data_IF_723631082306
#
_entry.id   IF_723631082306
#
_cell.length_a   1.000
_cell.length_b   1.000
_cell.length_c   1.000
_cell.angle_alpha   90.00
_cell.angle_beta   90.00
_cell.angle_gamma   90.00
#
_symmetry.space_group_name_H-M   'P 1'
#
loop_
_entity.id
_entity.type
_entity.pdbx_description
1 polymer ?
#
# COMPACT_ATOMS: atom_id res chain seq x y z
N UNK A 1 17.54 -0.03 37.02
CA UNK A 1 17.06 1.20 36.61
C UNK A 1 17.91 1.50 34.86
N UNK A 2 18.60 0.22 34.77
CA UNK A 2 18.85 0.49 33.23
C UNK A 2 17.66 -0.15 32.25
N UNK A 3 16.71 -1.17 33.13
CA UNK A 3 15.73 -1.78 32.19
C UNK A 3 14.99 -0.62 31.63
N UNK A 4 15.11 0.18 32.51
CA UNK A 4 13.81 1.39 32.16
C UNK A 4 14.17 2.45 31.20
N UNK A 5 15.43 2.46 30.74
CA UNK A 5 16.43 3.34 30.13
C UNK A 5 16.28 2.83 28.87
N UNK A 6 16.50 1.13 28.75
CA UNK A 6 16.21 0.53 27.39
C UNK A 6 14.82 0.82 27.03
N UNK A 7 13.61 0.98 27.53
CA UNK A 7 12.25 1.29 27.61
C UNK A 7 12.03 2.16 26.46
N UNK A 8 12.68 3.22 27.15
CA UNK A 8 12.20 4.72 27.17
C UNK A 8 13.08 5.36 25.45
N UNK A 9 14.40 4.33 25.58
CA UNK A 9 15.03 4.25 24.15
C UNK A 9 14.22 3.59 22.65
N UNK A 10 13.74 2.49 23.13
CA UNK A 10 13.11 1.50 22.34
C UNK A 10 11.82 2.48 21.68
N UNK A 11 10.89 3.10 22.75
CA UNK A 11 10.25 3.73 22.32
C UNK A 11 10.12 5.18 21.55
N UNK A 12 11.21 5.74 21.57
CA UNK A 12 11.44 6.81 20.74
C UNK A 12 11.99 6.64 19.78
N UNK A 13 12.31 5.24 19.23
CA UNK A 13 12.70 4.92 17.91
C UNK A 13 11.25 4.21 17.11
N UNK A 14 10.01 4.58 17.79
CA UNK A 14 8.85 4.42 16.95
C UNK A 14 8.10 5.40 16.12
N UNK A 15 8.16 5.02 14.52
CA UNK A 15 7.68 6.19 13.80
C UNK A 15 6.24 5.81 13.44
N UNK A 16 5.43 7.19 13.39
CA UNK A 16 4.21 6.36 13.01
C UNK A 16 3.70 7.06 11.44
N UNK A 17 4.87 7.48 11.16
CA UNK A 17 4.48 8.96 9.77
C UNK A 17 3.85 7.48 8.56
N UNK A 18 4.59 6.07 8.50
CA UNK A 18 4.07 5.58 7.24
C UNK A 18 2.53 4.91 7.80
N UNK A 19 2.23 4.94 8.63
CA UNK A 19 1.32 4.32 9.09
C UNK A 19 -0.43 5.06 8.68
N UNK A 20 -1.80 5.00 8.28
CA UNK A 20 -2.65 5.26 8.12
C UNK A 20 -3.39 6.20 8.81
N UNK A 21 -3.49 7.43 8.64
CA UNK A 21 -4.86 8.00 9.60
C UNK A 21 -5.33 7.58 10.55
N UNK A 22 -6.22 6.50 10.20
CA UNK A 22 -6.91 5.76 10.79
C UNK A 22 -6.43 4.75 12.20
N UNK A 23 -5.18 4.62 12.00
CA UNK A 23 -4.47 3.36 12.27
C UNK A 23 -3.72 4.01 13.38
N UNK A 24 -3.43 5.28 12.68
CA UNK A 24 -2.19 6.46 13.77
C UNK A 24 -2.74 6.83 14.98
N UNK A 25 -4.28 7.33 14.80
CA UNK A 25 -4.82 7.80 15.73
C UNK A 25 -4.88 6.73 17.38
N UNK A 26 -5.24 5.85 16.71
CA UNK A 26 -5.54 4.28 17.83
C UNK A 26 -3.94 3.87 18.55
N UNK A 27 -2.90 3.87 17.43
CA UNK A 27 -1.58 3.09 17.61
C UNK A 27 -0.92 4.89 18.33
N UNK A 28 -1.03 5.74 18.44
CA UNK A 28 -0.99 6.87 19.00
C UNK A 28 -1.32 7.01 20.33
N UNK A 29 -2.67 6.78 20.91
CA UNK A 29 -2.72 6.60 22.02
C UNK A 29 -2.52 5.22 22.92
N UNK A 30 -2.43 4.20 22.31
CA UNK A 30 -1.08 3.01 22.75
C UNK A 30 -0.14 3.47 23.35
N UNK A 31 0.89 3.70 22.17
CA UNK A 31 1.61 4.45 22.39
C UNK A 31 2.27 5.99 24.09
N UNK A 32 1.01 6.49 23.76
CA UNK A 32 0.75 6.96 25.19
C UNK A 32 0.55 6.59 26.69
N UNK A 33 0.03 5.24 26.21
CA UNK A 33 -0.72 4.80 27.62
C UNK A 33 0.79 3.46 27.52
N UNK A 34 1.92 3.22 27.03
CA UNK A 34 2.36 2.61 27.29
C UNK A 34 4.03 3.35 27.63
N UNK A 35 3.95 4.69 27.20
CA UNK A 35 4.62 6.19 27.81
C UNK A 35 4.12 5.95 29.44
N UNK A 36 2.84 5.95 29.75
CA UNK A 36 2.56 6.61 30.71
C UNK A 36 3.11 5.65 31.37
N UNK A 37 2.78 4.36 31.44
CA UNK A 37 2.87 2.71 32.09
C UNK A 37 4.86 2.77 32.40
N UNK A 38 5.34 2.75 31.87
CA UNK A 38 7.10 3.59 32.04
C UNK A 38 6.76 4.16 33.52
N UNK A 39 6.42 5.22 32.89
CA UNK A 39 6.83 6.87 33.80
C UNK A 39 6.27 6.05 35.46
N UNK A 40 5.01 5.51 35.29
CA UNK A 40 4.52 4.85 36.84
C UNK A 40 5.39 3.39 37.36
N UNK A 41 6.06 2.85 36.32
CA UNK A 41 7.68 1.62 36.60
C UNK A 41 8.60 2.67 36.92
N UNK A 42 8.96 3.74 36.68
CA UNK A 42 9.96 4.45 37.17
C UNK A 42 9.91 5.20 38.57
N UNK A 43 8.53 5.47 38.90
CA UNK A 43 8.27 6.00 40.33
C UNK A 43 8.13 5.10 41.38
N UNK A 44 8.45 3.48 40.98
CA UNK A 44 8.21 2.61 41.78
C UNK A 44 7.04 2.12 41.94
N UNK A 45 5.71 2.69 41.53
CA UNK A 45 4.02 2.99 41.48
C UNK A 45 3.71 1.57 40.85
N UNK A 46 4.27 0.67 40.13
CA UNK A 46 3.96 -0.81 40.15
C UNK A 46 4.99 -1.57 39.97
N UNK A 47 4.08 -2.58 40.35
CA UNK A 47 4.86 -3.78 40.46
C UNK A 47 5.62 -4.77 39.26
N UNK A 48 6.61 -5.48 39.86
CA UNK A 48 7.88 -6.20 38.76
C UNK A 48 7.10 -6.68 37.69
N UNK A 49 5.87 -7.04 37.80
CA UNK A 49 5.43 -8.12 37.09
C UNK A 49 4.63 -6.93 35.66
N UNK A 50 4.45 -5.39 35.87
CA UNK A 50 3.60 -4.50 35.16
C UNK A 50 4.94 -4.10 33.99
N UNK A 51 6.08 -4.27 34.38
CA UNK A 51 7.21 -4.69 33.67
C UNK A 51 7.47 -5.42 32.17
N UNK A 52 6.87 -6.73 32.78
CA UNK A 52 6.45 -7.47 31.62
C UNK A 52 5.40 -7.16 30.60
N UNK A 53 3.98 -6.98 31.25
CA UNK A 53 3.35 -6.15 30.66
C UNK A 53 3.69 -5.32 29.86
N UNK A 54 4.49 -3.82 30.21
CA UNK A 54 4.65 -2.82 29.35
C UNK A 54 5.59 -3.50 27.94
N UNK A 55 7.01 -4.29 28.36
CA UNK A 55 7.48 -4.96 26.88
C UNK A 55 6.77 -5.76 26.02
N UNK A 56 5.41 -6.75 26.83
CA UNK A 56 4.30 -7.31 25.65
C UNK A 56 3.62 -6.00 25.16
N UNK A 57 3.29 -5.17 25.92
CA UNK A 57 2.18 -4.17 24.75
C UNK A 57 3.58 -3.24 23.68
N UNK A 58 4.42 -3.09 24.32
CA UNK A 58 5.81 -3.09 23.12
C UNK A 58 5.74 -2.98 21.96
N UNK A 59 6.22 -4.57 21.98
CA UNK A 59 6.35 -5.70 21.03
C UNK A 59 5.19 -6.03 20.44
N UNK A 60 3.75 -6.01 20.72
CA UNK A 60 2.66 -5.97 20.24
C UNK A 60 2.30 -4.46 19.55
N UNK A 61 2.63 -3.42 19.68
CA UNK A 61 2.44 -2.25 19.25
C UNK A 61 3.77 -2.01 17.60
N UNK A 62 4.70 -2.69 18.08
CA UNK A 62 5.85 -2.82 16.86
C UNK A 62 5.29 -3.58 15.47
N UNK A 63 4.40 -4.67 16.00
CA UNK A 63 4.05 -5.94 15.25
C UNK A 63 2.52 -4.96 14.54
N UNK A 64 1.93 -4.07 15.13
CA UNK A 64 0.76 -3.76 14.77
C UNK A 64 1.10 -2.40 13.87
N UNK A 65 2.56 -1.69 14.06
CA UNK A 65 2.60 -0.96 12.78
C UNK A 65 3.03 -1.25 12.17
N UNK A 66 3.98 -2.55 12.04
CA UNK A 66 4.59 -3.33 10.43
C UNK A 66 3.86 -3.88 9.61
N UNK A 67 2.39 -4.21 10.80
CA UNK A 67 1.40 -4.54 10.06
C UNK A 67 0.64 -3.05 9.24
N UNK A 68 0.16 -2.40 9.81
CA UNK A 68 -0.09 -1.19 9.27
C UNK A 68 0.25 -0.86 7.70
N UNK A 69 2.36 -0.62 8.06
CA UNK A 69 2.79 -0.32 7.01
C UNK A 69 3.00 -1.20 5.98
N UNK A 70 2.93 -2.53 6.18
CA UNK A 70 2.67 -3.74 5.37
C UNK A 70 1.40 -3.57 4.37
N UNK A 71 0.16 -3.10 5.11
CA UNK A 71 -1.16 -2.69 4.25
C UNK A 71 -1.50 -1.61 3.77
N UNK A 72 -0.61 -0.43 3.67
CA UNK A 72 -0.22 0.49 3.22
C UNK A 72 0.10 0.44 1.73
N UNK A 73 1.97 -0.51 1.84
CA UNK A 73 2.44 -0.72 0.98
C UNK A 73 1.79 -2.03 -0.17
N UNK A 74 0.59 -2.51 0.38
CA UNK A 74 -0.20 -3.39 -0.56
C UNK A 74 -1.17 -2.35 -1.50
N UNK A 75 -1.70 -2.07 -0.30
CA UNK A 75 -2.78 -0.99 -1.40
C UNK A 75 -2.14 0.06 -2.39
N UNK A 76 -1.03 0.68 -1.99
CA UNK A 76 -0.40 1.41 -3.25
C UNK A 76 -0.01 0.19 -4.29
N UNK A 77 0.28 -1.06 -4.37
CA UNK A 77 0.37 -1.66 -5.01
C UNK A 77 -0.62 -2.15 -6.12
N UNK A 78 -1.73 -2.55 -5.40
CA UNK A 78 -2.88 -2.65 -6.01
C UNK A 78 -3.47 -1.55 -6.81
N UNK A 79 -3.38 -0.31 -6.36
CA UNK A 79 -3.48 0.92 -7.07
C UNK A 79 -2.35 0.67 -8.41
N UNK A 80 -1.08 0.82 -7.99
CA UNK A 80 -0.76 0.84 -9.53
C UNK A 80 -0.93 -0.60 -10.46
N UNK A 81 -1.26 -1.13 -10.03
CA UNK A 81 -1.52 -2.73 -10.79
C UNK A 81 -3.03 -2.13 -11.51
N UNK A 82 -3.74 -1.55 -10.47
CA UNK A 82 -5.29 -1.18 -11.42
C UNK A 82 -4.85 -0.27 -12.34
N UNK A 83 -4.23 0.85 -12.32
CA UNK A 83 -3.93 1.91 -13.24
C UNK A 83 -2.86 1.05 -14.30
N UNK A 84 -2.12 0.36 -14.12
CA UNK A 84 -1.53 -0.38 -15.20
C UNK A 84 -2.74 -1.31 -16.55
N UNK A 85 -3.61 -2.06 -15.51
CA UNK A 85 -4.69 -2.53 -15.96
C UNK A 85 -5.51 -1.37 -16.79
N UNK A 86 -5.92 -0.58 -16.42
CA UNK A 86 -6.67 0.25 -17.32
C UNK A 86 -6.19 1.09 -18.23
N UNK A 87 -4.21 1.02 -18.52
CA UNK A 87 -3.84 1.72 -19.31
C UNK A 87 -3.93 0.19 -20.30
N UNK A 88 -3.57 -0.69 -20.07
CA UNK A 88 -3.28 -1.91 -20.88
C UNK A 88 -4.56 -2.33 -21.77
N UNK A 89 -6.03 -1.85 -21.17
CA UNK A 89 -7.22 -1.87 -21.37
C UNK A 89 -7.48 -0.95 -22.87
N UNK A 90 -6.90 0.18 -22.64
CA UNK A 90 -7.02 1.39 -23.36
C UNK A 90 -6.31 1.24 -24.70
N UNK A 91 -5.37 0.74 -24.41
CA UNK A 91 -3.96 0.38 -25.54
C UNK A 91 -4.48 -0.99 -26.27
N UNK A 92 -5.60 -2.47 -25.89
CA UNK A 92 -6.03 -3.28 -26.40
C UNK A 92 -7.03 -2.14 -27.30
N UNK A 93 -7.79 -1.79 -26.71
CA UNK A 93 -9.28 -1.30 -27.28
C UNK A 93 -8.80 0.52 -28.96
N UNK A 94 -7.73 0.45 -28.43
CA UNK A 94 -6.91 1.39 -29.41
C UNK A 94 -6.54 0.65 -30.69
N UNK A 95 -6.03 -0.22 -30.48
CA UNK A 95 -5.27 -1.89 -31.32
C UNK A 95 -6.19 -2.23 -32.14
N UNK A 96 -7.49 -2.47 -31.20
CA UNK A 96 -8.77 -3.09 -32.02
C UNK A 96 -9.17 -2.01 -32.80
N UNK A 97 -9.48 -0.72 -32.74
CA UNK A 97 -9.80 0.42 -33.53
C UNK A 97 -9.10 0.41 -34.73
N UNK A 98 -7.66 0.61 -34.53
CA UNK A 98 -6.93 0.54 -35.73
C UNK A 98 -6.64 -1.33 -36.55
N UNK A 99 -6.89 -1.81 -36.13
CA UNK A 99 -6.70 -2.88 -36.71
C UNK A 99 -8.37 -3.40 -37.81
N UNK A 100 -9.74 -2.67 -37.06
CA UNK A 100 -10.55 -2.73 -37.58
C UNK A 100 -10.15 -1.31 -39.26
N UNK A 101 -10.03 -0.27 -38.93
CA UNK A 101 -9.94 0.62 -39.80
C UNK A 101 -8.66 -0.10 -41.08
N UNK A 102 -7.77 -0.79 -40.75
CA UNK A 102 -6.72 -1.79 -41.55
C UNK A 102 -7.83 -2.09 -42.43
N UNK A 103 -8.45 -3.32 -42.09
CA UNK A 103 -9.05 -4.24 -42.70
C UNK A 103 -10.36 -3.87 -43.21
N UNK A 104 -10.49 -2.69 -43.15
CA UNK A 104 -11.62 -2.24 -43.75
C UNK A 104 -10.88 -1.39 -44.75
N UNK A 105 -9.62 -0.86 -44.92
CA UNK A 105 -9.39 -0.17 -46.17
C UNK A 105 -8.83 -1.14 -46.75
N UNK A 106 -8.15 -2.46 -46.56
CA UNK A 106 -7.49 -3.30 -47.77
C UNK A 106 -8.71 -4.03 -48.07
N UNK A 107 -9.72 -4.06 -47.52
CA UNK A 107 -11.57 -4.55 -48.46
C UNK A 107 -11.79 -3.30 -49.35
N UNK A 108 -11.40 -2.26 -49.05
CA UNK A 108 -11.68 -1.16 -50.13
C UNK A 108 -10.58 -1.09 -51.16
N UNK A 109 -9.61 -0.93 -50.99
CA UNK A 109 -8.72 -1.87 -52.19
C UNK A 109 -8.74 -3.07 -52.87
N UNK A 110 -9.10 -4.13 -52.40
CA UNK A 110 -9.68 -5.30 -52.88
C UNK A 110 -10.79 -5.07 -53.47
N UNK A 111 -11.72 -4.53 -53.32
CA UNK A 111 -12.97 -4.48 -53.84
C UNK A 111 -12.87 -3.15 -55.06
N UNK A 112 -11.95 -2.56 -55.18
CA UNK A 112 -11.71 -1.54 -56.22
C UNK A 112 -10.90 -2.36 -57.33
N UNK A 113 -9.74 -2.89 -57.22
CA UNK A 113 -9.25 -3.86 -57.91
C UNK A 113 -10.00 -5.19 -58.39
N UNK A 114 -11.50 -5.19 -58.12
CA UNK A 114 -12.27 -6.42 -58.59
C UNK A 114 -12.77 -5.56 -59.51
N UNK A 115 -13.41 -4.22 -59.57
CA UNK A 115 -14.09 -3.63 -60.70
C UNK A 115 -13.22 -3.06 -61.88
N UNK A 116 -11.90 -2.38 -61.29
CA UNK A 116 -11.34 -2.25 -61.96
C UNK A 116 -11.01 -3.43 -63.13
N UNK A 117 -11.00 -4.30 -63.01
CA UNK A 117 -10.64 -5.72 -64.09
C UNK A 117 -11.65 -5.96 -65.65
N UNK A 118 -12.58 -4.96 -65.00
CA UNK A 118 -13.71 -5.16 -66.63
C UNK A 118 -13.42 -4.06 -67.48
N UNK A 119 -12.37 -3.69 -67.43
CA UNK A 119 -12.16 -2.47 -67.66
C UNK A 119 -11.27 -2.37 -69.44
N UNK A 120 -10.29 -4.13 -69.39
CA UNK A 120 -9.54 -4.04 -70.38
C UNK A 120 -9.34 -5.66 -70.91
N UNK A 121 -10.21 -6.61 -71.22
CA UNK A 121 -9.90 -7.71 -72.52
C UNK A 121 -10.52 -7.52 -73.52
#
# INVERSE_FOLDING_TARGET
>A
MDDIAALKSELSGINLDDVSEDDSAYLSQCLDTVRHDIGLLQKGELDAGAKGRVLAALDALKIAIDASKRKRAFKRAEDEAKLKLAEAQRNHDQAEKEARKAVLHLHGLLTALSQGSDLRI
#
